data_IF_318713493574
#
_entry.id   IF_318713493574
#
_cell.length_a   1.000
_cell.length_b   1.000
_cell.length_c   1.000
_cell.angle_alpha   90.00
_cell.angle_beta   90.00
_cell.angle_gamma   90.00
#
_symmetry.space_group_name_H-M   'P 1'
#
loop_
_entity.id
_entity.type
_entity.pdbx_description
1 polymer ?
#
# COMPACT_ATOMS: atom_id res chain seq x y z
N UNK A 1 2.39 13.40 -18.60
CA UNK A 1 1.67 12.05 -17.90
C UNK A 1 0.54 12.02 -18.17
N UNK A 2 -0.08 11.15 -19.33
CA UNK A 2 -1.91 10.78 -19.70
C UNK A 2 -2.25 10.43 -18.42
N UNK A 3 -2.48 11.24 -17.62
CA UNK A 3 -3.61 10.88 -16.44
C UNK A 3 -4.75 11.23 -16.74
N UNK A 4 -5.40 10.01 -16.71
CA UNK A 4 -7.10 9.94 -16.73
C UNK A 4 -7.21 10.74 -16.15
N UNK A 5 -8.70 11.79 -16.18
CA UNK A 5 -9.17 12.56 -15.40
C UNK A 5 -9.54 11.30 -14.26
N UNK A 6 -10.04 12.02 -12.86
CA UNK A 6 -10.66 11.31 -12.14
C UNK A 6 -11.96 11.18 -12.26
N UNK A 7 -12.28 9.25 -11.99
CA UNK A 7 -13.74 9.24 -12.15
C UNK A 7 -14.59 9.60 -11.04
N UNK A 8 -15.45 10.58 -11.60
CA UNK A 8 -16.51 11.20 -10.67
C UNK A 8 -17.08 10.31 -9.80
N UNK A 9 -17.50 8.91 -10.52
CA UNK A 9 -18.17 8.02 -9.20
C UNK A 9 -17.22 7.72 -8.32
N UNK A 10 -15.72 7.82 -8.34
CA UNK A 10 -14.79 7.30 -6.85
C UNK A 10 -14.89 8.32 -6.13
N UNK A 11 -15.35 8.23 -4.69
CA UNK A 11 -15.67 9.28 -3.96
C UNK A 11 -13.94 9.57 -3.28
N UNK A 12 -13.93 10.84 -2.93
CA UNK A 12 -12.72 11.77 -2.15
C UNK A 12 -13.05 11.24 -0.87
N UNK A 13 -12.23 10.35 0.16
CA UNK A 13 -12.46 10.25 1.06
C UNK A 13 -11.23 11.53 2.08
N UNK A 14 -12.04 11.88 2.87
CA UNK A 14 -11.40 12.76 3.95
C UNK A 14 -10.75 12.00 4.77
N UNK A 15 -9.46 12.99 5.68
CA UNK A 15 -9.16 12.71 7.06
C UNK A 15 -10.23 11.75 7.20
N UNK A 16 -10.87 12.59 8.26
CA UNK A 16 -11.79 11.41 9.45
C UNK A 16 -12.28 10.75 8.79
N UNK A 17 -12.72 10.22 7.39
CA UNK A 17 -13.68 9.11 7.18
C UNK A 17 -12.73 7.95 7.74
N UNK A 18 -11.39 8.42 7.35
CA UNK A 18 -10.16 7.12 7.74
C UNK A 18 -10.67 6.25 9.18
N UNK A 19 -11.48 6.23 9.89
CA UNK A 19 -11.66 5.58 10.90
C UNK A 19 -12.76 4.74 10.23
N UNK A 20 -13.72 5.20 9.00
CA UNK A 20 -14.92 3.74 9.04
C UNK A 20 -14.37 2.25 8.25
N UNK A 21 -13.01 2.81 7.28
CA UNK A 21 -12.04 1.69 7.14
C UNK A 21 -11.56 0.54 7.84
N UNK A 22 -12.07 -0.68 7.21
CA UNK A 22 -10.80 -1.64 8.15
C UNK A 22 -9.61 -2.10 7.63
N UNK A 23 -9.24 -1.75 6.05
CA UNK A 23 -7.42 -1.43 5.89
C UNK A 23 -7.65 -0.66 4.87
N UNK A 24 -6.53 -0.36 4.50
CA UNK A 24 -6.13 0.61 3.49
C UNK A 24 -5.29 -0.16 2.64
N UNK A 25 -5.51 0.31 0.97
CA UNK A 25 -4.49 0.04 -0.22
C UNK A 25 -3.86 1.48 -0.20
N UNK A 26 -2.78 2.32 -0.33
CA UNK A 26 -2.64 3.69 -0.75
C UNK A 26 -1.44 3.54 -1.79
N UNK A 27 -1.89 3.88 -2.75
CA UNK A 27 -0.80 4.18 -4.27
C UNK A 27 -0.33 5.14 -4.51
N UNK A 28 1.14 5.30 -5.07
CA UNK A 28 1.94 6.29 -5.20
C UNK A 28 2.40 6.42 -6.27
N UNK A 29 1.96 7.53 -7.26
CA UNK A 29 2.92 7.97 -8.04
C UNK A 29 4.17 8.04 -7.76
N UNK A 30 5.81 7.25 -7.83
CA UNK A 30 7.01 7.82 -7.64
C UNK A 30 6.93 9.24 -7.60
N UNK A 31 7.66 10.02 -6.83
CA UNK A 31 8.35 11.45 -6.90
C UNK A 31 9.96 10.99 -6.26
N UNK A 32 10.36 10.39 -7.07
CA UNK A 32 11.99 10.58 -6.42
C UNK A 32 12.18 9.33 -5.15
N UNK A 33 11.73 7.95 -5.40
CA UNK A 33 11.81 7.51 -4.05
C UNK A 33 10.92 7.74 -3.22
N UNK A 34 10.12 8.97 -3.21
CA UNK A 34 9.05 8.75 -2.37
C UNK A 34 7.57 8.85 -2.62
N UNK A 35 6.53 9.17 -1.95
CA UNK A 35 5.30 9.52 -2.38
C UNK A 35 4.94 10.84 -2.53
N UNK A 36 3.94 11.12 -3.91
CA UNK A 36 3.51 12.44 -4.24
C UNK A 36 3.36 13.44 -3.40
N UNK A 37 3.57 14.60 -3.74
CA UNK A 37 3.02 15.75 -2.58
C UNK A 37 1.29 15.64 -2.06
N UNK A 38 0.61 15.21 -2.55
CA UNK A 38 -0.83 15.00 -2.93
C UNK A 38 -1.39 14.20 -2.13
N UNK A 39 -0.32 12.91 -1.50
CA UNK A 39 -0.31 12.17 -0.52
C UNK A 39 0.46 12.47 0.62
N UNK A 40 1.52 13.14 0.67
CA UNK A 40 1.79 13.63 1.94
C UNK A 40 1.13 14.80 2.63
N UNK A 41 0.77 15.46 1.64
CA UNK A 41 -0.38 16.50 2.24
C UNK A 41 -1.71 15.77 2.74
N UNK A 42 -2.16 14.45 2.03
CA UNK A 42 -3.42 14.05 3.14
C UNK A 42 -2.52 13.54 4.02
N UNK A 43 -1.11 12.46 4.80
CA UNK A 43 -0.70 12.20 5.84
C UNK A 43 -1.12 13.69 6.70
N UNK A 44 -0.05 14.68 6.16
CA UNK A 44 -0.43 16.06 7.50
C UNK A 44 -1.80 16.39 7.81
N UNK A 45 -2.96 15.98 6.70
CA UNK A 45 -3.98 16.28 7.21
C UNK A 45 -4.31 15.63 8.63
N UNK A 46 -3.98 14.38 8.93
CA UNK A 46 -4.31 13.05 9.79
C UNK A 46 -3.56 13.26 11.44
N UNK A 47 -3.88 14.88 11.48
CA UNK A 47 -2.71 15.05 13.10
C UNK A 47 -3.70 14.54 14.29
N UNK A 48 -5.19 14.91 14.18
CA UNK A 48 -6.02 14.49 15.03
C UNK A 48 -6.07 13.06 15.46
N UNK A 49 -5.93 12.84 14.22
CA UNK A 49 -6.40 10.81 14.43
C UNK A 49 -4.98 10.33 14.97
N UNK A 50 -3.88 10.81 14.42
CA UNK A 50 -2.73 10.75 14.75
C UNK A 50 -2.49 10.96 16.93
N UNK A 51 -3.14 11.82 17.36
CA UNK A 51 -2.96 11.96 18.36
C UNK A 51 -4.31 11.33 18.95
N UNK A 52 -5.00 10.54 18.70
CA UNK A 52 -5.98 10.18 19.12
C UNK A 52 -5.87 8.39 19.27
N UNK A 53 -4.70 8.36 18.47
CA UNK A 53 -4.54 7.11 17.66
C UNK A 53 -5.44 6.36 17.22
N UNK A 54 -6.67 6.93 16.66
CA UNK A 54 -7.72 6.20 15.85
C UNK A 54 -7.44 4.99 14.73
N UNK A 55 -6.13 4.96 14.58
CA UNK A 55 -5.61 4.11 13.26
C UNK A 55 -4.79 3.09 14.14
N UNK A 56 -4.71 2.86 14.60
CA UNK A 56 -3.92 2.13 15.42
C UNK A 56 -4.29 0.81 15.20
N UNK A 57 -3.22 -0.49 15.00
CA UNK A 57 -4.04 -1.62 14.96
C UNK A 57 -4.21 -2.07 13.38
N UNK A 58 -5.19 -0.86 13.05
CA UNK A 58 -5.62 -1.24 11.70
C UNK A 58 -4.94 -1.49 10.11
N UNK A 59 -5.38 -2.43 9.60
CA UNK A 59 -3.84 -2.96 8.64
C UNK A 59 -3.89 -2.09 7.28
N UNK A 60 -2.67 -1.80 6.84
CA UNK A 60 -2.41 -1.11 5.58
C UNK A 60 -1.49 -1.24 4.86
N UNK A 61 -1.63 -1.13 3.78
CA UNK A 61 0.00 -1.78 2.46
C UNK A 61 -0.03 -0.22 1.51
N UNK A 62 0.68 -0.63 0.27
CA UNK A 62 1.25 0.23 -0.76
C UNK A 62 1.42 -0.52 -2.01
N UNK A 63 0.84 0.65 -2.96
CA UNK A 63 1.08 -0.11 -4.44
C UNK A 63 1.36 0.82 -4.88
N UNK A 64 2.37 1.19 -6.03
CA UNK A 64 3.36 2.21 -6.57
C UNK A 64 3.44 2.13 -8.01
N UNK A 65 3.46 3.30 -8.78
CA UNK A 65 3.90 3.37 -10.05
C UNK A 65 5.30 4.28 -10.30
N UNK A 66 5.98 3.70 -11.00
CA UNK A 66 7.21 4.57 -11.43
C UNK A 66 7.74 4.41 -12.93
N UNK A 67 8.36 5.52 -13.15
CA UNK A 67 8.94 5.61 -14.35
C UNK A 67 9.15 4.54 -15.43
N UNK A 68 10.46 4.15 -14.42
CA UNK A 68 11.81 3.45 -14.79
C UNK A 68 11.93 2.14 -13.57
N UNK A 69 12.29 1.09 -14.25
CA UNK A 69 12.58 -0.14 -13.32
C UNK A 69 13.53 -0.02 -11.66
N UNK A 70 14.39 0.86 -11.80
CA UNK A 70 15.64 0.98 -10.35
C UNK A 70 14.38 2.51 -9.78
N UNK A 71 13.63 3.49 -10.21
CA UNK A 71 13.24 4.70 -10.01
C UNK A 71 12.44 4.86 -8.44
N UNK A 72 12.41 3.85 -7.94
CA UNK A 72 11.97 3.56 -6.61
C UNK A 72 10.82 3.16 -6.31
N UNK A 73 10.63 1.44 -6.90
CA UNK A 73 10.01 0.51 -6.88
C UNK A 73 9.97 -0.02 -5.21
N UNK A 74 10.85 0.22 -4.72
CA UNK A 74 10.52 -0.40 -3.05
C UNK A 74 11.29 0.73 -2.36
N UNK A 75 11.45 1.23 -2.67
CA UNK A 75 11.72 2.86 -1.95
C UNK A 75 10.93 3.76 -1.50
N UNK A 76 9.99 3.97 -2.49
CA UNK A 76 8.66 4.34 -2.39
C UNK A 76 7.64 4.06 -1.40
N UNK A 77 7.46 2.97 -1.45
CA UNK A 77 6.73 2.17 -0.57
C UNK A 77 7.80 2.20 0.91
N UNK A 78 8.87 1.60 1.25
CA UNK A 78 9.30 1.71 2.64
C UNK A 78 9.59 3.11 2.79
N UNK A 79 9.42 3.98 2.07
CA UNK A 79 9.97 5.47 2.59
C UNK A 79 8.29 5.85 3.52
N UNK A 80 7.55 5.50 2.61
CA UNK A 80 6.13 5.42 3.22
C UNK A 80 5.69 4.91 4.49
N UNK A 81 6.20 3.99 4.93
CA UNK A 81 6.21 2.69 6.42
C UNK A 81 6.33 3.99 7.54
N UNK A 82 7.03 4.57 7.07
CA UNK A 82 7.04 5.86 8.50
C UNK A 82 5.88 6.46 9.22
N UNK A 83 4.74 6.28 7.97
CA UNK A 83 3.15 7.05 8.14
C UNK A 83 2.77 6.34 9.08
N UNK A 84 2.77 4.84 8.53
CA UNK A 84 1.81 3.83 9.30
C UNK A 84 2.26 3.79 10.35
N UNK A 85 3.68 3.75 11.06
CA UNK A 85 4.74 3.50 12.05
C UNK A 85 3.83 4.58 13.06
N UNK A 86 4.14 5.98 13.21
CA UNK A 86 3.63 6.55 13.53
C UNK A 86 2.19 6.96 14.03
N UNK A 87 1.21 6.24 13.35
CA UNK A 87 -0.23 5.82 13.58
C UNK A 87 -0.58 4.55 13.89
N UNK A 88 0.50 3.90 14.17
CA UNK A 88 0.40 2.73 14.61
C UNK A 88 -0.24 1.60 14.44
N UNK A 89 -0.49 1.63 12.72
CA UNK A 89 -0.83 0.83 11.77
C UNK A 89 -0.27 0.15 11.38
N UNK A 90 -1.12 -1.26 10.84
CA UNK A 90 -0.55 -2.51 10.76
C UNK A 90 0.22 -2.69 9.42
N UNK A 91 1.67 -2.61 9.26
CA UNK A 91 2.07 -2.91 7.69
C UNK A 91 1.76 -3.89 7.42
N UNK A 92 1.48 -4.80 5.97
CA UNK A 92 0.94 -5.82 5.32
C UNK A 92 1.93 -5.70 4.42
N UNK A 93 2.46 -6.25 4.26
CA UNK A 93 3.24 -6.60 2.61
C UNK A 93 2.98 -7.56 2.08
N UNK A 94 3.13 -7.53 0.55
CA UNK A 94 2.54 -8.61 0.03
C UNK A 94 3.74 -9.88 0.32
N UNK A 95 4.63 -9.74 0.62
CA UNK A 95 6.02 -10.53 0.35
C UNK A 95 5.93 -11.38 -0.89
N UNK A 96 6.32 -12.34 -0.73
CA UNK A 96 6.63 -13.61 -1.63
C UNK A 96 5.02 -14.12 -1.83
N UNK A 97 3.96 -13.53 -1.57
CA UNK A 97 2.77 -14.50 -1.28
C UNK A 97 2.13 -14.96 -2.78
N UNK A 98 2.75 -13.98 -3.85
CA UNK A 98 2.61 -14.75 -5.32
C UNK A 98 3.69 -15.67 -5.65
N UNK A 99 4.04 -16.54 -4.83
CA UNK A 99 4.56 -17.73 -5.76
C UNK A 99 5.23 -17.69 -6.45
N UNK A 100 5.45 -18.71 -7.36
CA UNK A 100 6.36 -18.37 -8.57
C UNK A 100 6.31 -17.24 -9.66
N UNK A 101 5.04 -16.36 -9.85
CA UNK A 101 4.82 -15.17 -10.00
C UNK A 101 5.76 -13.83 -9.22
N UNK A 102 6.33 -14.24 -7.85
CA UNK A 102 7.46 -13.22 -8.09
C UNK A 102 8.71 -13.69 -8.23
N UNK A 103 8.91 -14.53 -8.96
CA UNK A 103 10.19 -15.00 -9.32
C UNK A 103 10.69 -15.10 -11.14
N UNK A 104 9.79 -14.62 -11.48
CA UNK A 104 9.13 -14.34 -12.53
C UNK A 104 10.71 -13.19 -13.58
N UNK A 105 11.28 -13.54 -14.50
CA UNK A 105 12.45 -13.09 -15.59
C UNK A 105 12.58 -12.62 -16.91
N UNK A 106 11.36 -13.29 -17.28
CA UNK A 106 11.38 -13.13 -18.70
C UNK A 106 10.86 -11.91 -19.20
N UNK A 107 9.71 -11.04 -17.86
CA UNK A 107 9.38 -9.67 -18.91
C UNK A 107 10.07 -8.78 -18.14
N UNK A 108 10.25 -7.66 -18.14
CA UNK A 108 9.76 -5.98 -17.48
C UNK A 108 8.78 -6.14 -16.81
N UNK A 109 8.37 -6.29 -15.28
CA UNK A 109 6.98 -6.05 -14.28
C UNK A 109 7.45 -5.68 -13.03
N UNK A 110 6.61 -4.38 -13.09
CA UNK A 110 7.21 -3.61 -11.87
C UNK A 110 6.78 -4.76 -10.31
N UNK A 111 6.16 -4.27 -9.07
CA UNK A 111 6.33 -5.01 -7.88
C UNK A 111 7.31 -5.99 -6.97
N UNK A 112 7.41 -5.57 -6.17
CA UNK A 112 8.17 -6.06 -4.59
C UNK A 112 7.59 -6.75 -3.66
N UNK A 113 8.09 -7.33 -2.53
CA UNK A 113 7.71 -7.62 -1.70
C UNK A 113 6.89 -6.62 -1.17
N UNK A 114 7.34 -5.35 -1.10
CA UNK A 114 6.49 -4.11 0.00
C UNK A 114 4.97 -4.07 -1.05
N UNK A 115 4.60 -4.28 -1.71
CA UNK A 115 3.49 -4.01 -2.53
C UNK A 115 3.98 -4.19 -3.99
N UNK A 116 2.12 -4.34 -4.46
CA UNK A 116 2.52 -4.16 -6.57
C UNK A 116 3.06 -3.06 -7.00
N UNK A 117 3.28 -2.90 -7.87
CA UNK A 117 4.12 -2.25 -8.69
C UNK A 117 3.69 -2.01 -10.26
N UNK A 118 3.52 -0.56 -11.10
CA UNK A 118 3.81 -0.77 -12.46
C UNK A 118 4.72 0.24 -12.71
N UNK A 119 5.04 -0.12 -13.91
CA UNK A 119 6.35 1.05 -14.80
C UNK A 119 4.76 1.44 -15.90
N UNK A 120 5.07 3.13 -15.69
CA UNK A 120 4.69 4.08 -16.82
C UNK A 120 5.42 4.11 -18.23
N UNK A 121 6.85 4.05 -17.90
CA UNK A 121 7.82 4.47 -18.54
C UNK A 121 7.38 5.52 -19.25
N UNK A 122 7.72 6.78 -19.78
CA UNK A 122 7.03 7.74 -20.25
C UNK A 122 5.31 8.35 -19.93
N UNK A 123 4.92 7.44 -19.45
CA UNK A 123 3.69 8.10 -19.43
C UNK A 123 2.60 7.36 -20.48
N UNK A 124 3.46 6.15 -21.26
CA UNK A 124 2.33 5.66 -22.37
C UNK A 124 2.48 4.50 -22.15
N UNK A 125 3.07 3.11 -20.96
CA UNK A 125 2.96 2.01 -20.75
C UNK A 125 2.07 1.37 -20.04
N UNK A 126 1.26 0.76 -20.83
CA UNK A 126 -0.18 0.24 -19.47
C UNK A 126 0.46 -1.00 -18.61
N UNK A 127 -0.10 -1.27 -17.30
CA UNK A 127 -0.29 -2.25 -16.62
C UNK A 127 0.00 -3.68 -17.40
N UNK A 128 0.63 -4.09 -17.49
CA UNK A 128 1.16 -5.52 -17.92
C UNK A 128 -0.04 -6.84 -17.34
N UNK A 129 -0.28 -8.02 -17.83
CA UNK A 129 -1.17 -8.98 -16.68
C UNK A 129 -0.56 -9.10 -15.89
N UNK A 130 0.61 -9.04 -15.69
CA UNK A 130 1.44 -9.81 -14.56
C UNK A 130 1.45 -8.85 -13.05
N UNK A 131 1.43 -7.51 -14.31
CA UNK A 131 1.41 -6.38 -12.66
C UNK A 131 0.06 -6.47 -12.19
N UNK A 132 -0.93 -6.58 -13.08
CA UNK A 132 -2.14 -6.27 -12.08
C UNK A 132 -3.00 -7.89 -11.89
N UNK A 133 -2.73 -8.91 -12.15
CA UNK A 133 -2.49 -9.86 -11.26
C UNK A 133 -1.97 -10.00 -9.83
N UNK A 134 -0.73 -9.00 -9.58
CA UNK A 134 -0.34 -9.39 -8.36
C UNK A 134 -0.70 -8.04 -7.70
N UNK A 135 -0.95 -7.08 -8.29
CA UNK A 135 -1.88 -6.18 -7.19
C UNK A 135 -3.38 -6.60 -6.96
N UNK A 136 -3.98 -7.43 -8.12
CA UNK A 136 -5.68 -8.26 -7.79
C UNK A 136 -5.28 -9.31 -6.28
N UNK A 137 -4.02 -9.76 -6.43
CA UNK A 137 -3.48 -10.72 -5.56
C UNK A 137 -3.55 -10.01 -4.32
N UNK A 138 -2.99 -8.69 -4.21
CA UNK A 138 -2.49 -8.02 -3.07
C UNK A 138 -3.70 -7.24 -2.41
N UNK A 139 -4.69 -7.27 -3.20
CA UNK A 139 -6.13 -6.56 -2.46
C UNK A 139 -6.46 -7.69 -2.12
N UNK A 140 -6.50 -8.96 -2.43
CA UNK A 140 -7.21 -10.09 -1.81
C UNK A 140 -6.39 -10.56 0.02
N UNK A 141 -5.13 -10.62 -0.52
CA UNK A 141 -4.29 -10.51 0.77
C UNK A 141 -4.44 -9.76 1.81
N UNK A 142 -4.89 -8.49 1.57
CA UNK A 142 -5.44 -7.45 2.20
C UNK A 142 -6.56 -7.86 3.02
N UNK A 143 -7.47 -7.79 2.11
CA UNK A 143 -8.45 -8.34 2.69
C UNK A 143 -8.89 -9.81 3.71
N UNK A 144 -7.95 -10.70 3.30
CA UNK A 144 -7.91 -11.87 4.18
C UNK A 144 -7.34 -11.47 5.77
N UNK A 145 -6.28 -10.16 5.37
CA UNK A 145 -5.51 -10.02 6.64
C UNK A 145 -6.19 -8.79 7.52
N UNK A 146 -6.81 -8.04 6.87
CA UNK A 146 -8.37 -7.47 7.61
C UNK A 146 -9.25 -8.71 8.19
N UNK A 147 -10.40 -9.69 7.53
CA UNK A 147 -10.96 -10.54 7.95
C UNK A 147 -10.59 -11.12 9.43
N UNK A 148 -9.22 -11.60 9.35
CA UNK A 148 -8.47 -12.03 10.66
C UNK A 148 -8.66 -10.79 12.14
N UNK A 149 -8.48 -9.91 11.34
CA UNK A 149 -8.44 -8.80 12.74
C UNK A 149 -9.68 -8.18 12.56
N UNK A 150 -10.27 -8.33 12.12
CA UNK A 150 -12.29 -7.81 12.09
C UNK A 150 -13.05 -8.86 13.21
N UNK A 151 -12.36 -10.05 13.46
CA UNK A 151 -12.96 -10.87 15.00
C UNK A 151 -12.16 -10.85 16.40
N UNK A 152 -11.08 -9.70 16.27
CA UNK A 152 -10.48 -9.86 17.56
C UNK A 152 -10.75 -8.24 18.28
N UNK A 153 -11.98 -8.12 18.83
CA UNK A 153 -11.99 -6.32 19.72
C UNK A 153 -11.52 -6.34 20.98
N UNK A 154 -10.58 -7.72 21.42
CA UNK A 154 -9.81 -6.92 22.27
C UNK A 154 -8.11 -7.81 21.98
N UNK A 155 -7.51 -6.65 22.19
CA UNK A 155 -5.89 -7.74 22.62
C UNK A 155 -6.17 -8.58 23.70
N UNK A 156 -6.71 -9.44 22.97
CA UNK A 156 -6.38 -11.20 23.86
C UNK A 156 -4.91 -11.04 23.48
N UNK A 157 -4.59 -11.91 24.90
CA UNK A 157 -2.94 -11.90 24.55
C UNK A 157 -2.95 -13.08 24.52
N UNK A 158 -2.41 -13.62 22.81
CA UNK A 158 -1.69 -14.61 22.54
C UNK A 158 -0.29 -14.50 22.73
N UNK A 159 -0.14 -15.82 22.97
CA UNK A 159 1.38 -16.31 23.53
C UNK A 159 2.34 -15.66 22.31
N UNK A 160 3.24 -14.63 22.31
CA UNK A 160 4.11 -14.46 21.95
C UNK A 160 5.49 -14.91 22.33
N UNK A 161 5.50 -15.74 20.92
CA UNK A 161 7.27 -16.82 20.79
C UNK A 161 8.08 -15.62 20.13
N UNK A 162 8.94 -14.94 21.09
CA UNK A 162 10.41 -14.51 21.21
C UNK A 162 11.10 -16.03 20.44
N UNK A 163 11.92 -15.50 19.17
CA UNK A 163 13.14 -16.34 19.20
C UNK A 163 14.19 -15.65 19.01
N UNK A 164 14.93 -15.79 19.99
CA UNK A 164 16.43 -15.37 19.73
C UNK A 164 17.15 -15.65 18.65
#
# INVERSE_FOLDING_TARGET
MKVPPKDDGIPVISAEEMVEADGFLFGFPTRFGSMAAQMKAFFDSTGGLWREQKLAGVPAGFFVSTGTQGGGQETTAWTAITQLAHHGMLYVPIGYTFGAGMFGIDSIRGGSPYGSGVFSGDGTREPTETELALAEHQGKYMALVVKRFAGTSSFARNKVAAKT
#
